data_IF_882711048216
#
_entry.id   IF_882711048216
#
_cell.length_a   1.000
_cell.length_b   1.000
_cell.length_c   1.000
_cell.angle_alpha   90.00
_cell.angle_beta   90.00
_cell.angle_gamma   90.00
#
_symmetry.space_group_name_H-M   'P 1'
#
loop_
_entity.id
_entity.type
_entity.pdbx_description
1 polymer ?
#
# COMPACT_ATOMS: atom_id res chain seq x y z
N UNK A 1 22.26 2.88 19.13
CA UNK A 1 21.08 2.11 18.61
C UNK A 1 20.52 2.21 17.08
N UNK A 2 20.77 1.13 16.25
CA UNK A 2 19.81 1.31 14.84
C UNK A 2 18.42 1.09 15.19
N UNK A 3 17.67 2.43 14.11
CA UNK A 3 16.49 1.95 14.33
C UNK A 3 15.71 0.81 13.70
N UNK A 4 14.52 0.49 14.41
CA UNK A 4 14.27 -1.33 13.74
C UNK A 4 14.23 -0.71 12.33
N UNK A 5 13.83 -1.98 11.37
CA UNK A 5 13.75 -1.76 10.61
C UNK A 5 12.32 -2.09 10.25
N UNK A 6 11.67 -2.67 10.81
CA UNK A 6 9.89 -3.03 10.89
C UNK A 6 9.38 -2.98 12.30
N UNK A 7 8.81 -1.98 11.88
CA UNK A 7 7.81 -1.45 12.82
C UNK A 7 6.73 -2.00 12.61
N UNK A 8 5.73 -3.11 13.47
CA UNK A 8 4.78 -3.73 13.33
C UNK A 8 3.69 -3.29 14.81
N UNK A 9 2.27 -3.22 14.27
CA UNK A 9 1.39 -3.45 15.22
C UNK A 9 0.53 -4.12 15.10
N UNK A 10 0.12 -5.24 16.03
CA UNK A 10 -1.05 -6.67 15.68
C UNK A 10 -2.43 -5.82 15.62
N UNK A 11 -3.15 -6.13 15.04
CA UNK A 11 -4.46 -5.78 15.29
C UNK A 11 -5.53 -6.53 14.71
N UNK A 12 -7.15 -6.49 15.33
CA UNK A 12 -8.02 -7.22 14.98
C UNK A 12 -8.76 -6.13 14.04
N UNK A 13 -9.33 -7.00 12.99
CA UNK A 13 -9.80 -6.23 11.36
C UNK A 13 -11.27 -6.54 11.44
N UNK A 14 -11.92 -5.57 11.25
CA UNK A 14 -13.36 -5.46 10.31
C UNK A 14 -13.05 -5.17 8.62
N UNK A 15 -13.75 -5.65 8.00
CA UNK A 15 -13.96 -5.23 6.46
C UNK A 15 -15.17 -4.62 6.09
N UNK A 16 -14.97 -3.58 5.65
CA UNK A 16 -15.92 -2.24 5.18
C UNK A 16 -15.75 -2.24 3.52
N UNK A 17 -17.05 -2.64 2.78
CA UNK A 17 -17.26 -2.47 1.45
C UNK A 17 -17.80 -1.72 1.25
N UNK A 18 -17.78 -0.91 0.38
CA UNK A 18 -18.25 0.48 -0.17
C UNK A 18 -18.26 1.04 -1.30
N UNK A 19 -19.59 1.91 -1.80
CA UNK A 19 -18.89 2.40 -2.72
C UNK A 19 -18.41 4.24 -2.97
N UNK A 20 -17.74 4.57 -2.99
CA UNK A 20 -17.34 6.35 -2.74
C UNK A 20 -18.29 6.87 -4.38
N UNK A 21 -19.11 7.67 -3.69
CA UNK A 21 -19.64 8.31 -4.10
C UNK A 21 -19.29 9.62 -5.46
N UNK A 22 -20.02 9.87 -6.64
CA UNK A 22 -19.23 10.67 -7.77
C UNK A 22 -18.85 12.23 -7.03
N UNK A 23 -17.81 12.53 -7.31
CA UNK A 23 -17.42 14.31 -6.69
C UNK A 23 -16.83 13.84 -5.51
N UNK A 24 -16.78 12.75 -4.98
CA UNK A 24 -15.91 12.56 -3.50
C UNK A 24 -15.00 12.75 -3.78
N UNK A 25 -14.13 13.24 -2.67
CA UNK A 25 -12.65 13.38 -2.89
C UNK A 25 -12.31 12.03 -2.18
N UNK A 26 -11.51 11.40 -2.56
CA UNK A 26 -10.72 9.67 -2.86
C UNK A 26 -10.75 9.56 -1.54
N UNK A 27 -9.32 10.35 -0.77
CA UNK A 27 -8.50 10.84 0.75
C UNK A 27 -9.65 10.58 1.40
N UNK A 28 -10.67 11.37 1.40
CA UNK A 28 -11.78 11.88 2.90
C UNK A 28 -12.91 10.88 2.65
N UNK A 29 -13.12 10.49 1.36
CA UNK A 29 -14.31 9.18 1.60
C UNK A 29 -13.92 7.73 2.52
N UNK A 30 -12.27 8.05 2.56
CA UNK A 30 -11.61 6.39 2.37
C UNK A 30 -11.52 6.54 4.18
N UNK A 31 -11.03 7.91 5.02
CA UNK A 31 -10.75 8.42 6.00
C UNK A 31 -12.21 8.23 6.49
N UNK A 32 -13.48 8.77 6.14
CA UNK A 32 -14.54 8.83 6.55
C UNK A 32 -15.13 7.24 6.79
N UNK A 33 -14.59 6.36 6.12
CA UNK A 33 -15.27 4.96 6.57
C UNK A 33 -14.85 4.50 7.29
N UNK A 34 -13.23 4.54 7.47
CA UNK A 34 -12.41 4.54 8.29
C UNK A 34 -12.64 4.72 9.85
N UNK A 35 -13.22 6.23 10.19
CA UNK A 35 -13.88 6.85 11.40
C UNK A 35 -15.42 6.22 11.35
N UNK A 36 -15.90 5.67 10.43
CA UNK A 36 -17.33 5.00 10.40
C UNK A 36 -17.30 3.92 11.50
N UNK A 37 -15.92 3.27 10.99
CA UNK A 37 -16.02 2.15 11.34
C UNK A 37 -15.07 2.33 13.01
N UNK A 38 -14.81 3.18 13.65
CA UNK A 38 -13.97 3.55 14.50
C UNK A 38 -12.53 3.57 14.73
N UNK A 39 -12.04 3.65 13.72
CA UNK A 39 -10.60 3.15 13.18
C UNK A 39 -9.56 4.60 13.08
N UNK A 40 -8.71 4.87 13.54
CA UNK A 40 -7.85 5.99 13.34
C UNK A 40 -6.06 4.99 12.38
N UNK A 41 -6.47 4.03 11.61
CA UNK A 41 -5.77 3.23 10.76
C UNK A 41 -6.87 1.95 9.92
N UNK A 42 -6.17 2.34 8.79
CA UNK A 42 -6.71 1.64 7.72
C UNK A 42 -5.85 1.11 6.55
N UNK A 43 -6.07 0.26 6.36
CA UNK A 43 -5.79 -0.05 4.73
C UNK A 43 -7.11 -0.56 3.81
N UNK A 44 -6.87 0.29 2.59
CA UNK A 44 -7.85 -0.01 1.49
C UNK A 44 -7.53 -0.17 0.17
N UNK A 45 -8.50 -1.16 -0.31
CA UNK A 45 -8.47 -1.68 -1.84
C UNK A 45 -9.38 -0.45 -2.81
N UNK A 46 -8.75 -0.19 -3.94
CA UNK A 46 -10.11 0.46 -4.53
C UNK A 46 -10.31 -0.47 -6.10
N UNK A 47 -11.24 -0.62 -6.71
CA UNK A 47 -11.49 -1.42 -7.84
C UNK A 47 -12.54 -0.73 -8.67
N UNK A 48 -12.74 -0.68 -9.68
CA UNK A 48 -14.20 -0.21 -10.82
C UNK A 48 -14.24 1.12 -10.55
N UNK A 49 -14.86 2.19 -11.19
CA UNK A 49 -15.32 3.47 -11.61
C UNK A 49 -14.39 3.77 -12.02
N UNK A 50 -14.45 5.24 -11.91
CA UNK A 50 -13.30 6.14 -12.82
C UNK A 50 -13.12 7.51 -11.52
N UNK A 51 -11.80 7.85 -12.02
CA UNK A 51 -11.64 8.86 -11.45
C UNK A 51 -12.09 10.37 -12.14
N UNK A 52 -12.58 11.38 -11.39
CA UNK A 52 -13.04 12.61 -11.86
C UNK A 52 -11.93 13.53 -12.19
N UNK A 53 -11.34 14.61 -11.45
CA UNK A 53 -9.88 14.71 -11.20
C UNK A 53 -9.42 14.08 -10.58
N UNK A 54 -8.32 13.94 -11.71
CA UNK A 54 -6.91 12.74 -11.13
C UNK A 54 -5.69 13.57 -11.21
N UNK A 55 -5.01 13.67 -10.17
CA UNK A 55 -4.31 14.43 -9.85
C UNK A 55 -2.67 13.51 -9.28
N UNK A 56 -1.86 13.55 -9.62
CA UNK A 56 -0.88 11.94 -9.95
C UNK A 56 0.98 12.43 -10.26
N UNK A 57 1.77 11.92 -9.31
CA UNK A 57 3.00 12.34 -9.75
C UNK A 57 4.01 10.69 -9.60
N UNK A 58 4.97 10.45 -10.58
CA UNK A 58 5.73 9.37 -10.37
C UNK A 58 6.93 9.68 -9.63
N UNK A 59 7.59 8.51 -9.28
CA UNK A 59 9.16 8.63 -8.61
C UNK A 59 10.06 9.29 -9.29
N UNK A 60 10.59 10.08 -9.08
CA UNK A 60 11.90 11.06 -9.39
C UNK A 60 12.70 10.81 -9.06
N UNK A 61 13.85 11.21 -9.37
CA UNK A 61 15.05 11.67 -8.98
C UNK A 61 15.89 12.79 -8.16
N UNK A 62 15.98 12.98 -6.83
CA UNK A 62 16.10 14.42 -6.25
C UNK A 62 17.55 15.13 -6.60
N UNK A 63 17.28 15.44 -7.21
CA UNK A 63 18.57 16.58 -7.61
C UNK A 63 19.29 17.35 -6.84
N UNK A 64 19.06 17.83 -5.44
CA UNK A 64 19.56 18.35 -4.62
C UNK A 64 20.37 18.06 -4.03
N UNK A 65 20.80 16.87 -3.84
CA UNK A 65 21.79 15.94 -3.07
C UNK A 65 21.52 15.94 -1.52
N UNK A 66 20.54 16.45 -1.33
CA UNK A 66 19.99 15.69 0.08
C UNK A 66 18.57 14.72 0.23
N UNK A 67 18.47 15.07 -0.63
CA UNK A 67 17.00 13.62 -0.89
C UNK A 67 17.25 12.70 -2.24
N UNK A 68 17.42 11.65 -2.11
CA UNK A 68 17.98 10.54 -3.03
C UNK A 68 16.64 9.90 -3.97
N UNK A 69 15.64 10.36 -3.40
CA UNK A 69 14.06 10.03 -3.90
C UNK A 69 13.34 11.43 -3.95
N UNK A 70 12.40 11.54 -4.72
CA UNK A 70 11.22 12.70 -4.85
C UNK A 70 10.32 12.35 -5.52
N UNK A 71 9.04 13.33 -5.76
CA UNK A 71 8.32 13.19 -6.95
C UNK A 71 8.48 14.21 -8.24
N UNK A 72 7.97 13.69 -9.46
CA UNK A 72 7.77 14.21 -10.72
C UNK A 72 6.97 15.35 -10.51
N UNK A 73 6.81 16.36 -11.23
CA UNK A 73 5.76 17.71 -11.59
C UNK A 73 4.85 17.04 -11.60
N UNK A 74 3.04 17.28 -11.03
CA UNK A 74 1.96 16.91 -11.40
C UNK A 74 1.38 16.96 -13.11
N UNK A 75 1.07 15.78 -12.74
CA UNK A 75 0.48 15.40 -13.53
C UNK A 75 -1.07 15.20 -13.97
N UNK A 76 -1.95 15.86 -14.25
CA UNK A 76 -3.30 16.06 -14.22
C UNK A 76 -3.66 15.61 -16.20
N UNK A 77 -4.28 14.75 -16.49
CA UNK A 77 -5.01 14.37 -18.02
C UNK A 77 -6.07 15.06 -17.64
N UNK A 78 -6.42 15.44 -19.05
CA UNK A 78 -8.08 15.88 -19.14
C UNK A 78 -9.31 14.56 -19.23
N UNK A 79 -8.88 13.78 -19.61
CA UNK A 79 -9.74 12.67 -19.74
C UNK A 79 -9.67 11.72 -18.49
N UNK A 80 -11.17 10.88 -18.25
CA UNK A 80 -11.05 10.70 -16.93
C UNK A 80 -10.26 9.28 -16.40
N UNK A 81 -9.77 8.60 -15.68
CA UNK A 81 -8.90 7.24 -15.94
C UNK A 81 -10.11 6.32 -14.67
N UNK A 82 -10.05 4.97 -15.93
CA UNK A 82 -11.24 4.07 -15.11
C UNK A 82 -10.35 2.96 -14.13
N UNK A 83 -10.60 3.13 -12.87
CA UNK A 83 -9.87 2.77 -12.24
C UNK A 83 -9.88 0.96 -12.90
N UNK A 84 -8.42 0.29 -12.42
CA UNK A 84 -8.26 -1.10 -12.70
C UNK A 84 -7.77 -1.32 -11.07
N UNK A 85 -6.94 -0.60 -10.42
CA UNK A 85 -6.64 -1.10 -9.05
C UNK A 85 -5.83 0.24 -8.41
N UNK A 86 -6.42 -0.18 -6.70
CA UNK A 86 -5.52 0.98 -6.51
C UNK A 86 -5.41 0.40 -4.92
N UNK A 87 -4.59 1.10 -4.26
CA UNK A 87 -3.95 0.63 -2.62
C UNK A 87 -3.99 1.98 -1.81
N UNK A 88 -4.45 1.80 -0.62
CA UNK A 88 -3.84 3.02 0.15
C UNK A 88 -3.94 2.73 1.57
N UNK A 89 -2.71 3.62 1.89
CA UNK A 89 -3.15 3.64 3.39
C UNK A 89 -3.66 4.85 4.34
N UNK A 90 -4.79 4.41 5.36
CA UNK A 90 -5.48 5.51 5.75
C UNK A 90 -4.42 6.20 7.00
N UNK A 91 -5.03 7.71 7.66
CA UNK A 91 -4.67 7.71 8.87
C UNK A 91 -4.03 9.10 8.85
N UNK A 92 -3.50 9.73 9.68
CA UNK A 92 -3.09 10.88 9.92
C UNK A 92 -2.10 11.75 9.74
N UNK A 93 -1.88 13.01 9.31
CA UNK A 93 -0.34 13.97 9.18
C UNK A 93 -0.75 14.87 9.82
N UNK A 94 -0.04 16.02 10.47
CA UNK A 94 -0.31 16.86 11.30
C UNK A 94 -1.35 17.13 11.90
N UNK A 95 -2.24 16.18 12.45
CA UNK A 95 -3.45 15.89 13.37
C UNK A 95 -4.60 16.29 12.15
N UNK A 96 -4.51 16.39 11.04
CA UNK A 96 -5.21 16.02 9.98
C UNK A 96 -5.63 15.12 9.21
N UNK A 97 -6.93 14.29 8.30
CA UNK A 97 -6.86 13.00 7.84
C UNK A 97 -5.74 12.90 6.42
N UNK A 98 -5.35 12.01 6.26
CA UNK A 98 -4.32 11.77 5.50
C UNK A 98 -4.60 10.39 4.54
N UNK A 99 -3.80 10.31 3.35
CA UNK A 99 -4.20 9.02 2.60
C UNK A 99 -2.82 8.87 2.13
N UNK A 100 -2.41 7.74 1.79
CA UNK A 100 -1.04 7.38 0.73
C UNK A 100 -1.82 6.67 0.21
N UNK A 101 -1.65 7.07 -1.20
CA UNK A 101 -2.95 6.37 -1.94
C UNK A 101 -1.91 6.32 -3.56
N UNK A 102 -1.71 4.87 -4.04
CA UNK A 102 -1.22 4.70 -5.21
C UNK A 102 -1.99 4.02 -6.38
N UNK A 103 -2.02 3.91 -7.41
CA UNK A 103 -3.34 3.46 -8.33
C UNK A 103 -3.26 3.06 -9.59
N UNK A 104 -3.62 2.14 -10.61
CA UNK A 104 -3.55 1.81 -11.68
C UNK A 104 -4.75 1.64 -12.39
N UNK A 105 -4.80 2.49 -13.37
CA UNK A 105 -5.72 2.94 -14.34
C UNK A 105 -5.81 2.86 -15.84
N UNK A 106 -6.95 2.51 -16.45
CA UNK A 106 -7.20 2.78 -18.13
C UNK A 106 -6.69 3.97 -18.05
N UNK A 107 -6.51 5.04 -18.99
CA UNK A 107 -6.70 6.13 -19.94
C UNK A 107 -7.98 5.86 -20.67
N UNK A 108 -7.88 7.71 -21.32
CA UNK A 108 -8.85 8.15 -22.68
C UNK A 108 -8.38 7.00 -23.71
N UNK A 109 -7.48 6.42 -23.78
CA UNK A 109 -6.95 5.74 -25.44
C UNK A 109 -6.66 4.10 -24.77
N UNK A 110 -7.30 3.79 -23.52
CA UNK A 110 -7.54 2.25 -23.07
C UNK A 110 -5.99 1.76 -22.55
N UNK A 111 -5.12 2.77 -22.65
CA UNK A 111 -4.08 2.72 -21.61
C UNK A 111 -3.72 2.33 -20.50
N UNK A 112 -3.13 1.33 -20.20
CA UNK A 112 -2.46 1.40 -18.71
C UNK A 112 -1.62 1.99 -18.10
N UNK A 113 -1.74 3.32 -17.12
CA UNK A 113 -1.21 4.12 -16.45
C UNK A 113 -0.92 3.50 -14.58
N UNK A 114 -0.15 4.14 -14.25
CA UNK A 114 -0.11 4.24 -12.81
C UNK A 114 0.54 5.49 -12.11
N UNK A 115 0.71 5.60 -10.65
CA UNK A 115 0.75 6.71 -10.22
C UNK A 115 0.84 6.70 -8.65
N UNK A 116 1.00 7.53 -8.04
CA UNK A 116 0.83 7.91 -6.59
C UNK A 116 -0.09 9.08 -6.71
N UNK A 117 -1.34 9.13 -6.36
CA UNK A 117 -2.39 9.82 -6.34
C UNK A 117 -2.48 10.98 -4.93
N UNK A 118 -2.50 12.13 -5.97
CA UNK A 118 -2.44 13.48 -4.74
C UNK A 118 -3.83 13.64 -3.91
N UNK A 119 -3.78 14.13 -2.89
CA UNK A 119 -4.89 14.44 -1.86
C UNK A 119 -6.28 14.71 -2.86
N UNK A 120 -6.09 15.61 -3.42
CA UNK A 120 -7.25 16.60 -4.65
C UNK A 120 -7.90 15.49 -5.27
N UNK A 121 -7.39 14.16 -5.56
CA UNK A 121 -7.91 13.46 -6.68
C UNK A 121 -9.48 13.02 -6.10
N UNK A 122 -10.61 12.73 -6.76
CA UNK A 122 -11.95 12.92 -6.75
C UNK A 122 -12.63 11.51 -7.54
N UNK A 123 -13.52 11.07 -7.14
CA UNK A 123 -14.28 10.34 -7.92
C UNK A 123 -15.12 10.59 -9.25
N UNK A 124 -14.94 10.33 -10.22
CA UNK A 124 -15.52 10.63 -11.45
C UNK A 124 -17.33 10.04 -11.44
N UNK A 125 -17.53 9.92 -12.90
CA UNK A 125 -19.13 9.95 -12.77
C UNK A 125 -19.65 8.45 -12.49
N UNK A 126 -18.68 7.48 -12.34
CA UNK A 126 -19.00 6.32 -12.11
C UNK A 126 -18.24 6.19 -10.46
N UNK A 127 -19.09 5.40 -9.57
CA UNK A 127 -18.73 4.92 -8.34
C UNK A 127 -17.40 4.17 -8.11
N UNK A 128 -16.24 4.82 -7.34
CA UNK A 128 -15.08 3.55 -7.30
C UNK A 128 -15.55 2.69 -6.15
N UNK A 129 -15.20 1.45 -6.27
CA UNK A 129 -15.75 0.44 -5.25
C UNK A 129 -14.25 0.59 -4.00
N UNK A 130 -14.67 0.15 -3.18
CA UNK A 130 -13.44 0.23 -2.12
C UNK A 130 -13.94 -0.92 -0.93
N UNK A 131 -12.76 -2.11 -0.80
CA UNK A 131 -12.73 -2.47 0.49
C UNK A 131 -11.66 -2.62 1.59
N UNK A 132 -12.24 -1.66 2.61
CA UNK A 132 -11.32 -1.00 3.29
C UNK A 132 -10.93 -2.20 4.76
N UNK A 133 -10.23 -2.29 5.39
CA UNK A 133 -9.45 -3.21 6.20
C UNK A 133 -9.66 -2.25 7.46
N UNK A 134 -10.42 -2.11 8.24
CA UNK A 134 -10.21 -1.27 9.32
C UNK A 134 -9.90 -1.45 10.40
N UNK A 135 -8.41 -0.73 10.92
CA UNK A 135 -7.74 -1.80 12.12
C UNK A 135 -8.05 -1.30 13.78
N UNK A 136 -7.99 -1.97 14.25
CA UNK A 136 -9.14 -1.20 16.14
C UNK A 136 -7.61 -0.89 16.77
N UNK A 137 -6.58 -1.59 16.61
CA UNK A 137 -5.92 -1.54 17.07
C UNK A 137 -4.32 -0.57 17.02
N UNK A 138 -4.20 -0.20 15.69
CA UNK A 138 -3.85 0.83 14.98
C UNK A 138 -3.78 2.35 14.78
N UNK A 139 -3.28 3.26 15.33
CA UNK A 139 -2.90 4.55 14.63
C UNK A 139 -2.11 4.48 13.42
N UNK A 140 -2.15 5.27 12.04
CA UNK A 140 -1.30 5.46 11.64
C UNK A 140 -1.25 6.93 11.20
N UNK A 141 0.13 7.07 11.51
CA UNK A 141 0.68 8.87 12.00
C UNK A 141 2.01 8.40 10.61
N UNK A 142 1.04 9.54 10.14
CA UNK A 142 2.61 9.94 8.71
C UNK A 142 3.45 10.82 9.23
N UNK A 143 4.73 10.73 9.16
CA UNK A 143 5.46 12.11 9.81
C UNK A 143 6.70 11.89 8.86
N UNK A 144 7.90 12.89 9.02
CA UNK A 144 8.49 13.03 8.39
C UNK A 144 9.84 12.02 8.64
N UNK A 145 10.46 11.04 7.42
CA UNK A 145 11.39 10.23 8.20
C UNK A 145 12.98 10.61 8.27
N UNK A 146 13.80 10.44 9.24
CA UNK A 146 14.99 10.69 9.17
C UNK A 146 15.60 10.13 8.30
N UNK A 147 15.90 8.88 7.64
CA UNK A 147 16.46 8.42 7.37
C UNK A 147 16.43 8.48 5.21
N UNK A 148 15.07 9.23 5.10
CA UNK A 148 14.62 8.95 3.37
C UNK A 148 14.36 10.66 3.19
N UNK A 149 13.78 11.82 4.25
CA UNK A 149 13.63 12.96 4.29
C UNK A 149 12.16 12.72 3.50
N UNK A 150 11.30 11.80 3.68
CA UNK A 150 10.38 12.00 3.11
C UNK A 150 9.26 11.36 3.77
N UNK A 151 7.85 11.87 3.85
CA UNK A 151 6.43 11.23 4.73
C UNK A 151 6.69 9.77 4.62
N UNK A 152 6.32 9.82 5.61
CA UNK A 152 6.06 7.74 5.90
C UNK A 152 4.98 7.45 6.76
N UNK A 153 4.18 6.53 7.13
CA UNK A 153 3.13 6.41 7.45
C UNK A 153 4.31 4.99 8.79
N UNK A 154 3.86 5.61 9.86
CA UNK A 154 4.37 4.69 11.24
C UNK A 154 2.98 4.00 12.00
N UNK A 155 2.96 3.07 11.90
CA UNK A 155 1.36 2.13 13.16
C UNK A 155 2.13 2.22 14.65
N UNK A 156 0.85 2.70 15.11
CA UNK A 156 1.34 2.61 16.08
C UNK A 156 -0.54 1.96 17.32
N UNK A 157 0.07 1.53 18.47
CA UNK A 157 -0.34 0.44 18.95
C UNK A 157 -1.44 1.46 19.99
N UNK A 158 -3.02 1.51 19.96
CA UNK A 158 -3.93 2.60 20.70
C UNK A 158 -4.77 1.13 20.99
N UNK A 159 -5.97 1.43 21.99
CA UNK A 159 -6.54 0.80 22.82
C UNK A 159 -7.79 1.12 21.79
N UNK A 160 -7.92 -0.30 21.37
CA UNK A 160 -9.04 -0.91 21.02
C UNK A 160 -10.46 -0.42 21.88
N UNK A 161 -11.29 -0.06 21.76
CA UNK A 161 -12.54 -0.02 22.74
C UNK A 161 -13.32 -1.39 22.78
N UNK A 162 -12.65 -2.41 21.91
CA UNK A 162 -13.61 -3.48 21.55
C UNK A 162 -12.46 -4.62 22.75
N UNK A 163 -13.63 -6.34 22.93
CA UNK A 163 -13.06 -6.78 23.74
C UNK A 163 -12.69 -8.04 22.42
N UNK A 164 -11.97 -8.94 23.41
CA UNK A 164 -10.98 -9.49 22.70
C UNK A 164 -11.41 -10.70 21.49
N UNK A 165 -12.69 -11.34 22.09
CA UNK A 165 -13.18 -11.79 21.31
C UNK A 165 -14.80 -11.39 20.42
N UNK A 166 -14.28 -11.18 19.39
CA UNK A 166 -15.31 -10.29 18.63
C UNK A 166 -14.93 -11.50 17.30
N UNK A 167 -14.80 -12.39 17.48
CA UNK A 167 -14.31 -13.01 16.23
C UNK A 167 -13.51 -12.56 14.94
N UNK A 168 -13.03 -11.46 14.83
CA UNK A 168 -12.71 -10.44 13.67
C UNK A 168 -11.40 -11.05 13.22
N UNK A 169 -10.71 -11.07 12.36
CA UNK A 169 -9.60 -11.69 11.76
C UNK A 169 -8.82 -10.69 12.36
N UNK A 170 -7.69 -11.69 12.71
CA UNK A 170 -5.94 -10.92 13.05
C UNK A 170 -5.01 -10.92 11.44
N UNK A 171 -4.84 -9.28 12.22
CA UNK A 171 -3.57 -9.04 11.68
C UNK A 171 -2.36 -8.21 11.79
N UNK A 172 -1.59 -7.79 11.00
CA UNK A 172 -0.35 -7.07 11.56
C UNK A 172 -0.33 -5.71 10.51
N UNK A 173 -0.18 -4.58 10.79
CA UNK A 173 0.36 -3.43 9.96
C UNK A 173 1.55 -3.00 10.39
N UNK A 174 2.26 -2.93 9.41
CA UNK A 174 3.98 -2.85 9.15
C UNK A 174 4.31 -1.75 8.72
N UNK A 175 5.31 -1.00 9.30
CA UNK A 175 6.02 -0.16 8.53
C UNK A 175 7.23 -0.79 8.03
N UNK A 176 7.51 -0.80 7.03
CA UNK A 176 9.00 -1.69 6.70
C UNK A 176 10.06 -0.52 5.71
N UNK A 177 11.52 -0.01 6.58
CA UNK A 177 12.36 0.81 6.28
C UNK A 177 13.18 0.42 5.13
N UNK A 178 13.77 0.93 4.43
CA UNK A 178 14.49 1.09 3.59
C UNK A 178 15.77 -0.40 3.24
N UNK A 179 16.10 -0.44 2.52
CA UNK A 179 17.01 -1.49 2.29
C UNK A 179 16.83 -2.96 2.71
N UNK A 180 15.47 -3.64 2.99
CA UNK A 180 14.78 -4.65 3.74
C UNK A 180 13.75 -5.44 1.96
N UNK A 181 14.26 -6.22 1.96
CA UNK A 181 13.90 -7.36 0.81
C UNK A 181 12.33 -7.18 1.53
N UNK A 182 11.28 -7.30 0.66
CA UNK A 182 9.85 -7.80 0.64
C UNK A 182 9.58 -8.72 1.10
N UNK A 183 10.07 -10.26 0.74
CA UNK A 183 9.97 -11.37 0.97
C UNK A 183 10.73 -11.32 2.49
N UNK A 184 11.56 -10.82 2.51
CA UNK A 184 12.25 -11.03 4.20
C UNK A 184 11.32 -10.83 4.89
N UNK A 185 10.60 -9.38 5.18
CA UNK A 185 10.18 -8.57 5.73
C UNK A 185 8.68 -9.18 5.99
N UNK A 186 8.06 -9.90 5.14
CA UNK A 186 6.46 -10.68 4.80
C UNK A 186 6.60 -11.96 5.79
N UNK A 187 8.04 -12.72 5.49
CA UNK A 187 8.33 -13.78 6.27
C UNK A 187 8.72 -13.30 8.13
N UNK A 188 9.07 -12.61 8.68
CA UNK A 188 9.22 -11.82 9.51
C UNK A 188 7.96 -11.47 9.94
N UNK A 189 7.56 -10.32 9.67
CA UNK A 189 6.12 -10.39 10.12
C UNK A 189 5.37 -10.85 10.44
N UNK A 190 5.01 -12.09 9.55
CA UNK A 190 4.52 -13.31 9.97
C UNK A 190 4.96 -14.43 11.08
N UNK A 191 6.35 -14.54 11.26
CA UNK A 191 6.89 -15.15 12.10
C UNK A 191 6.36 -14.57 13.31
N UNK A 192 6.98 -13.34 13.58
CA UNK A 192 6.62 -12.37 14.60
C UNK A 192 5.43 -12.62 15.03
N UNK A 193 4.33 -12.31 14.21
CA UNK A 193 3.06 -12.76 14.81
C UNK A 193 2.36 -13.59 15.01
N UNK A 194 2.99 -14.54 14.65
CA UNK A 194 2.96 -16.30 15.06
C UNK A 194 1.77 -16.95 14.28
N UNK A 195 1.38 -16.43 12.88
CA UNK A 195 0.54 -16.74 12.24
C UNK A 195 1.39 -18.07 11.45
N UNK A 196 -0.33 -19.25 11.57
CA UNK A 196 0.48 -20.49 10.49
C UNK A 196 0.32 -20.09 9.06
N UNK A 197 -0.51 -19.40 8.69
CA UNK A 197 -0.99 -19.10 7.11
C UNK A 197 -1.20 -17.79 7.23
N UNK A 198 -0.83 -17.36 6.51
CA UNK A 198 -1.08 -15.30 6.11
C UNK A 198 -1.58 -15.11 4.74
N UNK A 199 -1.75 -14.15 4.67
CA UNK A 199 -2.07 -13.54 3.52
C UNK A 199 -1.61 -12.01 3.27
N UNK A 200 -1.22 -11.07 2.43
CA UNK A 200 -0.29 -9.88 1.88
C UNK A 200 -1.75 -9.42 1.11
N UNK A 201 -2.20 -8.49 1.61
CA UNK A 201 -3.14 -7.80 0.57
C UNK A 201 -2.70 -6.40 1.29
N UNK A 202 -3.75 -5.41 -0.19
CA UNK A 202 -4.01 -3.84 0.69
C UNK A 202 -2.42 -3.03 0.79
N UNK A 203 -1.57 -3.77 0.09
CA UNK A 203 0.13 -3.10 0.73
C UNK A 203 0.67 -2.10 -0.44
N UNK A 204 1.25 -1.20 -0.22
CA UNK A 204 2.09 -0.53 -0.95
C UNK A 204 3.50 0.50 -0.55
N UNK A 205 3.81 0.89 -1.40
CA UNK A 205 5.17 1.51 -1.10
C UNK A 205 6.32 1.63 -2.04
N UNK A 206 7.28 1.33 -2.03
CA UNK A 206 8.92 2.10 -3.09
C UNK A 206 10.05 1.08 -2.61
N UNK A 207 10.38 0.51 -3.71
CA UNK A 207 11.55 -0.47 -3.70
C UNK A 207 12.37 0.35 -4.83
N UNK A 208 13.73 0.00 -4.47
CA UNK A 208 14.77 0.40 -5.10
C UNK A 208 14.98 0.68 -6.54
N UNK A 209 14.93 -0.44 -7.13
CA UNK A 209 14.10 -1.38 -8.57
C UNK A 209 13.34 -2.55 -8.24
N UNK A 210 12.22 -3.12 -9.28
CA UNK A 210 11.84 -4.23 -9.07
C UNK A 210 12.29 -5.14 -9.96
N UNK A 211 12.31 -6.34 -9.55
CA UNK A 211 12.28 -7.54 -11.00
C UNK A 211 10.98 -8.47 -10.34
N UNK A 212 10.30 -8.49 -11.50
CA UNK A 212 9.06 -9.43 -11.82
C UNK A 212 9.31 -10.30 -12.66
N UNK A 213 8.34 -11.71 -12.10
CA UNK A 213 8.43 -12.44 -13.29
C UNK A 213 7.05 -11.90 -13.97
N UNK A 214 6.93 -11.61 -15.05
CA UNK A 214 5.92 -11.73 -16.01
C UNK A 214 4.95 -12.77 -15.75
N UNK A 215 3.58 -12.72 -16.51
CA UNK A 215 2.76 -13.69 -17.02
C UNK A 215 3.23 -14.86 -17.75
N UNK A 216 4.29 -14.43 -19.12
CA UNK A 216 4.94 -14.72 -20.01
C UNK A 216 6.03 -15.56 -19.24
N UNK A 217 6.22 -15.78 -18.42
CA UNK A 217 8.08 -16.20 -17.74
C UNK A 217 8.61 -15.61 -17.82
N UNK A 218 8.74 -14.28 -18.34
CA UNK A 218 10.00 -13.47 -18.90
C UNK A 218 10.05 -12.46 -17.32
N UNK A 219 11.58 -12.58 -16.82
CA UNK A 219 11.81 -11.53 -16.05
C UNK A 219 11.46 -9.94 -16.77
N UNK A 220 11.11 -9.04 -15.93
CA UNK A 220 11.00 -7.84 -15.48
C UNK A 220 11.57 -6.94 -14.80
N UNK A 221 12.36 -5.88 -15.77
CA UNK A 221 13.01 -4.84 -14.47
C UNK A 221 12.39 -3.43 -14.59
N UNK A 222 12.27 -3.08 -13.47
CA UNK A 222 11.40 -1.57 -13.98
C UNK A 222 12.52 -0.52 -13.04
N UNK A 223 12.74 0.22 -13.47
CA UNK A 223 13.69 1.23 -13.59
C UNK A 223 13.73 2.25 -12.09
N UNK A 224 14.84 2.31 -11.57
CA UNK A 224 15.35 2.87 -10.40
C UNK A 224 15.54 4.17 -10.74
N UNK A 225 15.00 4.77 -9.44
CA UNK A 225 14.69 4.77 -8.31
C UNK A 225 13.27 4.65 -7.95
N UNK A 226 12.73 4.45 -6.70
CA UNK A 226 11.87 4.48 -5.80
C UNK A 226 10.45 3.38 -6.60
N UNK A 227 10.71 2.49 -7.75
CA UNK A 227 9.66 2.02 -8.00
C UNK A 227 8.52 1.71 -7.21
N UNK A 228 7.11 2.24 -7.58
CA UNK A 228 6.29 2.21 -6.71
C UNK A 228 5.18 1.07 -6.57
N UNK A 229 4.65 0.70 -6.20
CA UNK A 229 4.04 -0.51 -6.31
C UNK A 229 2.38 0.30 -5.52
N UNK A 230 1.36 -0.59 -6.56
CA UNK A 230 0.30 0.46 -6.66
C UNK A 230 -0.54 -0.66 -6.16
N UNK A 231 -0.31 -2.19 -6.22
CA UNK A 231 -0.84 -3.16 -5.66
C UNK A 231 0.36 -3.97 -5.13
N UNK A 232 0.60 -5.00 -4.15
CA UNK A 232 1.18 -6.26 -3.17
C UNK A 232 0.30 -7.12 -2.78
N UNK A 233 -0.11 -8.35 -3.63
CA UNK A 233 -0.99 -9.46 -2.52
C UNK A 233 -0.34 -10.88 -2.63
N UNK A 234 -0.34 -11.27 -1.65
CA UNK A 234 0.19 -12.84 -1.54
C UNK A 234 0.12 -13.44 -0.73
N UNK A 235 0.23 -14.99 -0.32
CA UNK A 235 0.11 -15.81 0.79
C UNK A 235 1.61 -16.20 1.25
N UNK A 236 1.79 -16.75 2.32
CA UNK A 236 2.77 -17.37 3.10
C UNK A 236 2.05 -18.29 3.66
N UNK A 237 2.66 -19.52 3.61
CA UNK A 237 2.09 -20.94 3.50
C UNK A 237 3.52 -21.84 4.49
N UNK A 238 3.37 -22.71 5.18
CA UNK A 238 4.35 -23.74 5.43
C UNK A 238 5.60 -23.29 6.66
N UNK A 239 4.38 -22.41 7.70
CA UNK A 239 5.41 -21.88 8.53
C UNK A 239 5.94 -22.63 9.52
N UNK A 240 5.21 -24.25 9.79
CA UNK A 240 5.41 -25.36 10.73
C UNK A 240 6.59 -26.20 10.34
N UNK A 241 7.72 -25.86 10.34
CA UNK A 241 8.92 -26.70 10.76
C UNK A 241 9.90 -26.57 8.96
N UNK A 242 10.13 -25.19 9.33
CA UNK A 242 10.97 -24.70 7.85
C UNK A 242 10.60 -23.50 7.34
N UNK A 243 11.08 -22.83 6.99
CA UNK A 243 11.63 -21.49 6.17
C UNK A 243 9.75 -21.54 5.62
N UNK A 244 9.17 -20.46 5.77
CA UNK A 244 7.61 -20.41 5.16
C UNK A 244 7.83 -20.01 3.33
N UNK A 245 7.04 -20.71 3.17
CA UNK A 245 6.91 -20.08 1.61
C UNK A 245 6.29 -18.75 1.49
N UNK A 246 6.70 -17.74 0.94
CA UNK A 246 6.35 -16.94 0.96
C UNK A 246 6.21 -16.41 -0.99
N UNK A 247 4.73 -15.87 -1.69
CA UNK A 247 4.47 -15.93 -3.15
C UNK A 247 3.88 -14.57 -2.67
N UNK A 248 4.34 -13.54 -3.87
CA UNK A 248 4.18 -12.00 -3.59
C UNK A 248 3.90 -11.98 -5.23
N UNK A 249 3.06 -11.24 -5.59
CA UNK A 249 2.23 -10.70 -7.08
C UNK A 249 2.32 -9.07 -6.76
N UNK A 250 2.45 -8.33 -7.84
CA UNK A 250 2.08 -6.66 -7.82
C UNK A 250 2.46 -6.07 -8.87
N UNK A 251 1.84 -5.16 -9.11
CA UNK A 251 1.64 -4.25 -9.95
C UNK A 251 2.22 -2.93 -9.80
N UNK A 252 3.33 -2.00 -10.16
CA UNK A 252 3.73 -1.63 -9.91
C UNK A 252 4.49 -0.66 -11.02
N UNK A 253 4.18 1.19 -10.93
CA UNK A 253 4.79 1.98 -12.05
C UNK A 253 6.11 2.33 -11.53
N UNK A 254 6.70 2.53 -12.97
CA UNK A 254 7.98 3.08 -13.04
C UNK A 254 8.35 4.61 -12.57
N UNK A 255 9.66 4.68 -13.22
CA UNK A 255 9.98 6.43 -12.82
C UNK A 255 9.53 7.61 -14.60
N UNK A 256 9.25 6.00 -15.14
CA UNK A 256 8.62 6.75 -16.80
C UNK A 256 7.05 6.51 -16.64
N UNK A 257 6.12 6.24 -15.40
CA UNK A 257 5.00 5.72 -16.10
C UNK A 257 4.13 5.24 -16.36
N UNK A 258 4.89 3.93 -16.83
CA UNK A 258 4.81 2.49 -17.06
C UNK A 258 4.42 1.17 -16.39
N UNK A 259 3.79 0.72 -15.98
CA UNK A 259 3.08 -0.02 -15.31
C UNK A 259 3.82 -1.17 -15.82
N UNK A 260 4.24 -1.96 -14.83
CA UNK A 260 4.93 -3.48 -14.97
C UNK A 260 3.92 -4.42 -13.25
N UNK A 261 3.23 -5.98 -13.94
CA UNK A 261 2.83 -6.65 -13.30
C UNK A 261 3.61 -8.05 -13.05
N UNK A 262 3.69 -8.88 -12.06
CA UNK A 262 4.07 -9.77 -12.08
C UNK A 262 4.26 -10.57 -10.64
N UNK A 263 5.06 -11.79 -10.45
CA UNK A 263 5.18 -12.53 -9.98
C UNK A 263 6.93 -11.41 -8.99
N UNK A 264 6.68 -11.40 -7.57
CA UNK A 264 8.26 -10.51 -7.13
C UNK A 264 8.78 -11.66 -6.46
N UNK A 265 10.31 -11.19 -7.45
CA UNK A 265 11.30 -12.11 -7.10
C UNK A 265 11.99 -11.61 -5.76
N UNK A 266 12.24 -12.82 -4.89
CA UNK A 266 12.50 -13.49 -3.53
C UNK A 266 14.12 -12.22 -4.03
N UNK A 267 14.69 -11.46 -2.63
CA UNK A 267 15.64 -11.53 -2.44
C UNK A 267 16.02 -9.72 -3.24
N UNK A 268 15.12 -9.58 -3.96
CA UNK A 268 14.93 -8.84 -5.15
C UNK A 268 14.50 -7.47 -5.50
N UNK A 269 13.93 -7.35 -4.36
CA UNK A 269 13.15 -5.90 -4.49
C UNK A 269 13.26 -5.42 -2.66
N UNK A 270 14.25 -4.74 -2.37
CA UNK A 270 14.35 -3.96 -1.38
C UNK A 270 13.56 -2.73 -1.33
N UNK A 271 13.35 -2.35 -0.36
CA UNK A 271 12.55 -0.91 -0.22
C UNK A 271 13.30 0.14 -0.53
N UNK A 272 12.48 0.87 -0.74
CA UNK A 272 13.65 2.65 -0.93
C UNK A 272 13.48 3.76 -0.25
N UNK A 273 12.03 3.99 0.27
CA UNK A 273 11.76 5.06 1.25
C UNK A 273 10.92 4.18 1.86
N UNK A 274 9.45 3.75 1.60
CA UNK A 274 9.10 3.00 2.71
C UNK A 274 8.11 2.33 2.07
N UNK A 275 7.60 0.95 2.77
CA UNK A 275 6.51 0.18 2.79
C UNK A 275 5.65 -0.37 3.72
N UNK A 276 4.42 0.14 3.87
CA UNK A 276 3.25 0.09 4.18
C UNK A 276 2.78 -1.36 3.61
N UNK A 277 3.19 -2.16 5.01
CA UNK A 277 2.98 -3.52 4.90
C UNK A 277 1.63 -4.24 5.89
N UNK A 278 0.40 -4.73 4.88
CA UNK A 278 -0.82 -5.25 5.42
C UNK A 278 -0.58 -6.53 5.28
N UNK A 279 -0.79 -7.66 6.73
CA UNK A 279 -0.81 -8.94 6.75
C UNK A 279 -1.83 -9.47 7.38
N UNK A 280 -2.42 -10.34 6.78
CA UNK A 280 -3.66 -10.80 7.44
C UNK A 280 -3.69 -12.85 7.83
N UNK A 281 -4.17 -12.98 9.18
CA UNK A 281 -3.84 -14.11 9.65
C UNK A 281 -4.94 -15.05 8.49
N UNK A 282 -4.41 -16.36 7.84
CA UNK A 282 -5.43 -16.80 6.52
C UNK A 282 -6.33 -17.90 8.00
N UNK A 283 -7.54 -17.63 7.76
CA UNK A 283 -8.61 -18.28 8.29
C UNK A 283 -8.34 -19.91 8.34
N UNK A 284 -8.51 -20.75 9.23
CA UNK A 284 -7.96 -22.32 9.21
C UNK A 284 -9.68 -22.47 8.53
N UNK A 285 -9.33 -23.01 7.46
CA UNK A 285 -10.39 -24.26 6.42
C UNK A 285 -10.75 -24.94 7.49
#
# INVERSE_FOLDING_TARGET
MAAERIVSVPTSVSVVRAELAPGTVVSQGLWALAQAAGCQGASAELAHGCFGTLRYVHPAIGTDGERPATFSATVEPAAPGFVASGTATVGTRDGAAFTHLHATWLDGEGRLRGGHLLPETTVGAVPIQVTLRAQHDVALLSEADAETSMPAFTPHPVASGRDDDTGDARAVMSRVRPGVDLHDAVAEVVARAGFGSAIVRASLGSVVGARLRSGAGRIVEADWPATEFTTLSGTVTGTDGGPPEVLLTGSLVDLNGRVHSGVVLPGQNPVAVTFELYVEEAAHG
#
